data_IF_026541918795
#
_entry.id   IF_026541918795
#
_cell.length_a   1.000
_cell.length_b   1.000
_cell.length_c   1.000
_cell.angle_alpha   90.00
_cell.angle_beta   90.00
_cell.angle_gamma   90.00
#
_symmetry.space_group_name_H-M   'P 1'
#
loop_
_entity.id
_entity.type
_entity.pdbx_description
1 polymer ?
#
# COMPACT_ATOMS: atom_id res chain seq x y z
N UNK A 1 27.53 -0.01 -16.21
CA UNK A 1 26.62 0.32 -15.43
C UNK A 1 25.20 -0.10 -15.73
N UNK A 2 25.07 -1.63 -15.62
CA UNK A 2 24.21 -2.28 -15.68
C UNK A 2 22.68 -2.03 -14.47
N UNK A 3 21.70 -1.16 -15.77
CA UNK A 3 20.80 -0.79 -14.84
C UNK A 3 19.50 -1.81 -14.94
N UNK A 4 19.58 -2.81 -13.97
CA UNK A 4 18.91 -3.84 -13.76
C UNK A 4 17.24 -3.33 -13.61
N UNK A 5 16.56 -3.71 -14.07
CA UNK A 5 15.51 -3.47 -14.05
C UNK A 5 15.00 -4.24 -12.80
N UNK A 6 13.88 -3.66 -11.50
CA UNK A 6 13.65 -4.71 -10.71
C UNK A 6 12.83 -5.77 -10.66
N UNK A 7 12.14 -5.41 -12.11
CA UNK A 7 11.10 -6.39 -12.49
C UNK A 7 11.65 -7.60 -13.19
N UNK A 8 12.80 -7.44 -13.25
CA UNK A 8 13.23 -8.63 -14.37
C UNK A 8 14.30 -9.50 -13.25
N UNK A 9 14.40 -9.11 -12.19
CA UNK A 9 14.84 -9.69 -11.05
C UNK A 9 14.28 -11.44 -10.84
N UNK A 10 15.09 -12.27 -10.15
CA UNK A 10 14.42 -13.34 -9.41
C UNK A 10 13.68 -12.67 -8.48
N UNK A 11 12.68 -13.76 -7.98
CA UNK A 11 11.89 -13.12 -6.89
C UNK A 11 12.30 -12.85 -5.64
N UNK A 12 13.32 -13.53 -5.11
CA UNK A 12 14.06 -13.34 -4.07
C UNK A 12 14.80 -11.95 -4.25
N UNK A 13 15.31 -11.72 -5.25
CA UNK A 13 16.31 -10.15 -5.68
C UNK A 13 15.26 -9.52 -5.49
N UNK A 14 14.01 -9.49 -6.05
CA UNK A 14 13.27 -8.04 -6.11
C UNK A 14 12.44 -7.60 -4.60
N UNK A 15 12.56 -8.73 -3.98
CA UNK A 15 12.01 -8.54 -2.52
C UNK A 15 13.41 -7.58 -1.24
N UNK A 16 13.93 -8.16 -1.85
CA UNK A 16 15.60 -7.49 -1.09
C UNK A 16 15.70 -6.48 -1.58
N UNK A 17 16.01 -6.27 -2.95
CA UNK A 17 16.04 -4.80 -3.38
C UNK A 17 14.91 -3.80 -3.13
N UNK A 18 13.74 -4.45 -2.97
CA UNK A 18 12.72 -3.21 -2.45
C UNK A 18 12.69 -2.94 -0.68
N UNK A 19 13.12 -4.19 -0.49
CA UNK A 19 13.51 -3.68 1.55
C UNK A 19 14.74 -3.07 1.64
N UNK A 20 15.58 -3.18 0.57
CA UNK A 20 16.98 -1.89 0.86
C UNK A 20 16.37 -0.65 0.52
N UNK A 21 15.98 -0.28 -0.71
CA UNK A 21 15.10 1.25 -1.02
C UNK A 21 14.46 1.54 -0.42
N UNK A 22 13.44 0.93 0.29
CA UNK A 22 12.40 1.73 1.35
C UNK A 22 13.50 1.69 2.63
N UNK A 23 14.11 1.08 3.04
CA UNK A 23 15.11 1.39 4.16
C UNK A 23 15.84 2.72 4.27
N UNK A 24 16.50 2.71 3.05
CA UNK A 24 17.54 4.04 2.05
C UNK A 24 16.54 5.60 2.32
N UNK A 25 15.38 5.27 2.08
CA UNK A 25 14.36 6.96 2.41
C UNK A 25 13.45 6.90 3.49
N UNK A 26 13.56 6.00 4.18
CA UNK A 26 12.73 5.73 5.23
C UNK A 26 12.74 7.40 6.31
N UNK A 27 14.27 7.83 6.69
CA UNK A 27 14.08 8.99 7.24
C UNK A 27 13.19 10.07 6.37
N UNK A 28 13.01 10.10 5.35
CA UNK A 28 12.52 11.03 4.59
C UNK A 28 11.42 10.89 3.54
N UNK A 29 11.11 9.71 3.85
CA UNK A 29 9.32 9.14 2.90
C UNK A 29 8.61 10.06 3.43
N UNK A 30 7.68 9.99 4.56
CA UNK A 30 6.84 10.40 4.62
C UNK A 30 7.23 12.46 4.18
N UNK A 31 8.21 12.99 4.32
CA UNK A 31 7.62 14.33 3.82
C UNK A 31 8.07 14.43 2.61
N UNK A 32 8.88 13.15 1.95
CA UNK A 32 8.69 13.43 0.37
C UNK A 32 7.60 13.07 -0.63
N UNK A 33 6.69 12.20 0.24
CA UNK A 33 5.14 12.25 -0.36
C UNK A 33 4.32 13.04 0.04
N UNK A 34 4.11 13.77 1.23
CA UNK A 34 3.51 14.82 1.05
C UNK A 34 4.04 16.42 0.07
N UNK A 35 5.41 16.06 0.07
CA UNK A 35 5.74 17.56 -1.15
C UNK A 35 5.22 16.71 -2.56
N UNK A 36 5.29 15.66 -3.02
CA UNK A 36 4.88 14.74 -4.23
C UNK A 36 3.72 14.61 -4.05
N UNK A 37 2.35 14.68 -3.27
CA UNK A 37 1.06 14.27 -3.61
C UNK A 37 0.49 15.74 -3.26
N UNK A 38 1.25 16.67 -2.64
CA UNK A 38 0.75 18.20 -2.50
C UNK A 38 -0.23 17.74 -1.23
N UNK A 39 -0.26 16.83 -0.95
CA UNK A 39 -0.60 16.37 0.69
C UNK A 39 -2.11 15.92 0.07
N UNK A 40 -2.22 15.44 -0.91
CA UNK A 40 -3.46 14.57 -1.35
C UNK A 40 -3.43 13.28 -1.45
N UNK A 41 -2.42 12.59 -0.56
CA UNK A 41 -2.60 11.08 -0.55
C UNK A 41 -3.34 11.25 1.68
N UNK A 42 -3.38 11.97 1.99
CA UNK A 42 -4.06 12.15 3.28
C UNK A 42 -5.60 11.91 3.16
N UNK A 43 -6.08 12.96 1.49
CA UNK A 43 -7.52 12.28 1.39
C UNK A 43 -7.87 11.50 1.12
N UNK A 44 -6.90 10.62 -0.16
CA UNK A 44 -6.86 9.16 -0.47
C UNK A 44 -6.95 8.27 0.45
N UNK A 45 -6.14 8.12 1.64
CA UNK A 45 -6.27 7.59 2.70
C UNK A 45 -7.43 7.75 3.45
N UNK A 46 -7.80 8.75 3.96
CA UNK A 46 -9.17 9.01 4.65
C UNK A 46 -10.55 8.26 3.56
N UNK A 47 -10.31 8.55 2.56
CA UNK A 47 -11.47 7.54 1.77
C UNK A 47 -11.28 6.58 1.01
N UNK A 48 -10.27 5.44 0.83
CA UNK A 48 -9.70 4.05 1.80
C UNK A 48 -10.52 3.88 2.79
N UNK A 49 -9.90 5.00 3.74
CA UNK A 49 -10.87 4.17 5.64
C UNK A 49 -11.94 4.40 5.33
N UNK A 50 -12.86 5.30 4.99
CA UNK A 50 -13.96 4.99 4.69
C UNK A 50 -14.93 4.29 3.82
N UNK A 51 -14.27 3.71 2.57
CA UNK A 51 -14.49 2.55 2.35
C UNK A 51 -14.55 0.75 2.85
N UNK A 52 -13.24 1.07 3.79
CA UNK A 52 -12.74 -0.29 4.80
C UNK A 52 -14.56 0.22 5.57
N UNK A 53 -14.76 1.16 6.22
CA UNK A 53 -16.17 1.48 7.36
C UNK A 53 -15.85 0.12 8.41
N UNK A 54 -14.69 0.07 8.85
CA UNK A 54 -14.63 -1.01 10.16
C UNK A 54 -15.41 -0.84 11.22
N UNK A 55 -15.93 -1.70 12.00
CA UNK A 55 -17.29 -1.99 13.27
C UNK A 55 -16.01 -0.62 14.38
N UNK A 56 -17.07 -0.54 15.28
CA UNK A 56 -16.32 -0.09 16.65
C UNK A 56 -15.66 -1.29 16.83
N UNK A 57 -14.27 -1.11 17.85
CA UNK A 57 -13.34 -2.62 18.38
C UNK A 57 -12.83 -3.35 17.31
N UNK A 58 -13.09 -3.42 16.18
CA UNK A 58 -12.56 -4.10 15.35
C UNK A 58 -11.36 -4.37 15.12
N UNK A 59 -10.58 -5.56 15.01
CA UNK A 59 -8.94 -5.73 14.94
C UNK A 59 -8.59 -5.88 13.37
N UNK A 60 -7.58 -4.90 13.34
CA UNK A 60 -7.90 -4.31 11.78
C UNK A 60 -6.37 -4.58 11.12
N UNK A 61 -6.16 -5.34 10.00
CA UNK A 61 -4.44 -5.41 9.57
C UNK A 61 -4.30 -4.42 8.65
N UNK A 62 -2.80 -3.42 9.22
CA UNK A 62 -2.33 -3.06 7.84
C UNK A 62 -0.94 -3.23 7.12
N UNK A 63 -1.42 -3.72 5.61
CA UNK A 63 -0.26 -4.59 5.21
C UNK A 63 0.59 -4.29 4.45
N UNK A 64 1.84 -4.26 4.46
CA UNK A 64 2.86 -3.58 4.51
C UNK A 64 2.82 -1.69 4.67
N UNK A 65 2.23 -1.42 6.10
CA UNK A 65 2.25 -0.49 6.94
C UNK A 65 3.11 0.78 6.58
N UNK A 66 4.56 0.46 6.43
CA UNK A 66 5.77 1.57 6.18
C UNK A 66 5.67 2.02 7.61
N UNK A 67 5.66 3.68 7.35
CA UNK A 67 5.89 4.52 8.56
C UNK A 67 4.13 4.53 9.31
N UNK A 68 3.27 4.25 8.99
CA UNK A 68 2.10 3.52 9.26
C UNK A 68 0.93 4.55 9.33
N UNK A 69 0.94 5.48 8.03
CA UNK A 69 -0.26 6.23 7.48
C UNK A 69 -1.59 6.21 7.40
N UNK A 70 -1.91 4.78 7.08
CA UNK A 70 -3.12 4.45 7.02
C UNK A 70 -3.61 4.18 8.36
N UNK A 71 -2.90 3.16 9.23
CA UNK A 71 -2.80 2.53 10.41
C UNK A 71 -2.71 4.06 11.78
N UNK A 72 -2.14 4.52 11.14
CA UNK A 72 -2.50 5.90 12.07
C UNK A 72 -3.98 6.83 11.96
N UNK A 73 -4.36 6.66 10.53
CA UNK A 73 -5.46 7.27 9.94
C UNK A 73 -6.26 6.38 10.71
N UNK A 74 -7.04 5.29 10.49
CA UNK A 74 -7.67 4.30 11.29
C UNK A 74 -8.10 4.95 13.26
N UNK A 75 -6.78 4.73 13.57
CA UNK A 75 -6.96 4.69 15.12
C UNK A 75 -6.96 6.26 15.09
N UNK A 76 -7.03 7.08 14.06
CA UNK A 76 -7.26 8.69 14.21
C UNK A 76 -9.09 9.14 14.37
N UNK A 77 -9.60 7.89 13.59
CA UNK A 77 -10.81 8.10 12.95
C UNK A 77 -11.92 7.30 13.86
N UNK A 78 -11.30 6.33 14.54
CA UNK A 78 -11.86 5.60 15.76
C UNK A 78 -10.67 5.23 16.48
N UNK A 79 -10.51 5.30 18.28
CA UNK A 79 -9.53 4.82 18.81
C UNK A 79 -9.73 3.91 19.29
N UNK A 80 -11.25 3.32 19.05
CA UNK A 80 -11.20 1.87 19.64
C UNK A 80 -10.91 0.95 19.04
N UNK A 81 -10.49 1.10 17.38
CA UNK A 81 -9.93 -0.24 16.59
C UNK A 81 -8.40 -0.35 17.68
N UNK A 82 -8.54 -1.78 16.93
CA UNK A 82 -7.04 -2.69 17.28
C UNK A 82 -6.05 -2.48 15.96
N UNK A 83 -5.31 -1.64 15.80
CA UNK A 83 -4.36 -2.22 14.66
C UNK A 83 -3.16 -2.43 14.63
N UNK A 84 -3.19 -3.75 13.91
CA UNK A 84 -1.85 -4.23 13.23
C UNK A 84 -1.05 -4.40 12.17
N UNK A 85 0.31 -3.63 12.41
CA UNK A 85 1.17 -3.08 11.23
C UNK A 85 1.78 -4.26 11.21
N UNK A 86 1.97 -4.64 9.73
CA UNK A 86 2.70 -5.95 8.77
C UNK A 86 3.50 -5.52 8.30
N UNK A 87 4.90 -4.94 8.26
CA UNK A 87 5.81 -4.73 7.38
C UNK A 87 7.09 -5.52 7.37
N UNK A 88 7.76 -5.51 6.07
CA UNK A 88 9.15 -6.29 6.01
C UNK A 88 10.11 -5.56 5.96
N UNK A 89 10.03 -4.33 6.11
CA UNK A 89 11.63 -3.28 6.32
C UNK A 89 11.44 -2.79 8.08
N UNK A 90 12.19 -3.71 8.82
CA UNK A 90 12.48 -3.12 9.83
C UNK A 90 12.54 -1.55 10.22
N UNK A 91 13.12 -0.65 9.34
CA UNK A 91 13.42 1.24 9.56
C UNK A 91 12.13 1.29 9.55
N UNK A 92 11.40 0.92 8.33
CA UNK A 92 10.12 1.88 8.52
C UNK A 92 9.05 1.06 9.56
N UNK A 93 9.07 0.04 10.40
CA UNK A 93 8.42 -0.22 11.31
C UNK A 93 8.53 0.64 12.98
N UNK A 94 9.93 0.85 12.87
CA UNK A 94 10.97 1.49 13.93
C UNK A 94 10.22 3.12 14.12
N UNK A 95 9.89 3.58 12.40
CA UNK A 95 9.60 4.70 12.42
C UNK A 95 8.16 5.07 12.68
N UNK A 96 7.38 3.71 12.63
CA UNK A 96 5.83 3.75 12.85
C UNK A 96 5.65 3.81 14.20
N UNK A 97 6.48 3.31 14.85
CA UNK A 97 6.66 2.76 16.47
C UNK A 97 7.12 4.21 16.93
N UNK A 98 8.06 4.82 16.63
CA UNK A 98 7.96 6.46 17.29
C UNK A 98 6.91 7.05 16.88
N UNK A 99 5.94 6.90 15.78
CA UNK A 99 4.86 7.71 15.92
C UNK A 99 3.67 7.47 16.35
N UNK A 100 3.63 5.97 16.76
CA UNK A 100 2.71 5.20 17.76
C UNK A 100 2.62 6.02 18.63
N UNK A 101 3.35 6.74 19.44
CA UNK A 101 3.66 7.26 20.47
C UNK A 101 2.76 8.46 20.91
N UNK A 102 2.06 9.23 19.15
CA UNK A 102 1.97 10.41 19.66
C UNK A 102 0.43 10.05 19.27
N UNK A 103 -0.64 9.07 18.98
CA UNK A 103 -1.70 8.39 18.61
C UNK A 103 -2.58 7.78 19.44
N UNK A 104 -3.73 8.15 20.17
CA UNK A 104 -4.66 7.20 20.52
C UNK A 104 -5.21 5.59 20.10
N UNK A 105 -4.80 5.11 21.02
CA UNK A 105 -5.81 3.65 20.49
C UNK A 105 -4.69 2.47 20.32
N UNK A 106 -4.71 0.82 20.47
CA UNK A 106 -3.70 0.36 20.07
C UNK A 106 -3.18 0.06 18.88
N UNK A 107 -2.02 0.33 19.29
CA UNK A 107 -1.22 0.14 17.74
C UNK A 107 -0.56 -1.20 18.09
N UNK A 108 0.06 -2.01 17.30
CA UNK A 108 0.87 -3.43 16.72
C UNK A 108 1.61 -3.24 15.80
N UNK A 109 2.52 -3.91 16.14
CA UNK A 109 4.12 -4.18 14.92
C UNK A 109 4.35 -5.33 14.70
N UNK A 110 4.31 -6.10 13.52
CA UNK A 110 5.26 -7.05 13.27
C UNK A 110 5.31 -7.05 11.73
N UNK A 111 7.05 -7.19 12.35
CA UNK A 111 7.95 -7.74 10.77
C UNK A 111 7.58 -9.42 10.03
N UNK A 112 7.06 -9.00 9.01
CA UNK A 112 6.70 -10.28 8.03
C UNK A 112 6.51 -10.12 6.56
N UNK A 113 6.98 -11.08 6.22
CA UNK A 113 6.12 -10.58 4.26
C UNK A 113 4.42 -10.87 4.46
N UNK A 114 4.43 -10.38 3.28
CA UNK A 114 2.54 -10.20 2.92
C UNK A 114 2.43 -11.41 2.74
N UNK A 115 3.34 -11.90 1.78
CA UNK A 115 2.70 -13.18 1.24
C UNK A 115 2.57 -14.56 2.27
N UNK A 116 3.49 -14.54 3.33
CA UNK A 116 3.63 -15.87 4.25
C UNK A 116 2.60 -14.73 5.65
N UNK A 117 2.19 -14.47 5.79
CA UNK A 117 2.08 -13.81 7.01
C UNK A 117 2.07 -14.20 8.63
N UNK A 118 2.60 -14.34 9.94
CA UNK A 118 2.46 -14.96 11.12
C UNK A 118 1.52 -14.92 11.94
N UNK A 119 -0.26 -15.13 10.98
CA UNK A 119 -0.69 -14.61 11.92
C UNK A 119 -2.13 -15.92 11.28
N UNK A 120 -3.03 -16.93 12.41
CA UNK A 120 -3.58 -17.36 12.02
C UNK A 120 -4.68 -16.90 11.21
N UNK A 121 -5.25 -18.13 10.29
CA UNK A 121 -6.82 -17.24 9.83
C UNK A 121 -7.48 -17.12 10.25
N UNK A 122 -8.68 -16.28 9.73
CA UNK A 122 -9.46 -15.62 10.30
C UNK A 122 -9.20 -14.40 11.61
N UNK A 123 -8.43 -14.20 11.64
CA UNK A 123 -7.48 -13.15 12.70
C UNK A 123 -7.77 -11.47 12.79
N UNK A 124 -8.50 -10.69 11.57
CA UNK A 124 -9.22 -9.67 11.30
C UNK A 124 -9.87 -9.81 10.90
N UNK A 125 -10.82 -8.57 11.43
CA UNK A 125 -12.25 -8.12 11.03
C UNK A 125 -11.92 -6.97 9.72
N UNK A 126 -11.45 -6.83 9.19
CA UNK A 126 -10.87 -6.01 7.80
C UNK A 126 -9.06 -6.16 7.89
N UNK A 127 -9.00 -5.49 6.21
CA UNK A 127 -7.70 -5.06 6.16
C UNK A 127 -7.21 -3.98 5.16
N UNK A 128 -6.13 -3.06 5.06
CA UNK A 128 -5.94 -1.92 4.31
C UNK A 128 -4.66 -2.49 3.80
N UNK A 129 -4.29 -1.82 2.65
CA UNK A 129 -2.98 -1.99 2.16
C UNK A 129 -2.82 -0.59 1.34
N UNK A 130 -1.77 0.12 1.61
CA UNK A 130 -1.19 1.65 1.00
C UNK A 130 -0.01 1.31 0.11
N UNK A 131 -0.41 1.99 -1.29
CA UNK A 131 1.18 2.24 -2.44
C UNK A 131 2.02 1.19 -2.12
N UNK A 132 1.71 -0.33 -1.76
CA UNK A 132 2.58 -1.14 -1.86
C UNK A 132 2.61 -2.33 -2.35
N UNK A 133 1.23 -2.83 -3.18
CA UNK A 133 0.70 -3.70 -4.19
C UNK A 133 1.39 -3.81 -5.10
N UNK A 134 2.03 -3.11 -6.05
CA UNK A 134 2.94 -2.96 -7.08
C UNK A 134 4.18 -3.46 -6.62
N UNK A 135 4.80 -3.17 -5.92
CA UNK A 135 5.81 -3.74 -4.92
C UNK A 135 5.80 -5.12 -4.54
N UNK A 136 5.18 -5.53 -4.42
CA UNK A 136 4.72 -7.18 -4.13
C UNK A 136 5.64 -8.00 -5.13
N UNK A 137 5.90 -9.39 -4.90
CA UNK A 137 6.70 -10.25 -6.03
C UNK A 137 5.70 -11.00 -7.05
N UNK A 138 4.72 -11.02 -5.98
CA UNK A 138 3.31 -12.15 -6.78
C UNK A 138 2.03 -11.25 -5.91
N UNK A 139 1.08 -11.16 -6.78
CA UNK A 139 0.35 -10.52 -6.18
C UNK A 139 -0.69 -10.99 -5.86
N UNK A 140 -1.41 -12.06 -6.75
CA UNK A 140 -2.21 -13.16 -6.51
C UNK A 140 -1.44 -14.11 -5.05
N UNK A 141 -0.47 -14.37 -4.65
CA UNK A 141 -0.16 -14.97 -3.51
C UNK A 141 -0.36 -14.01 -2.45
N UNK A 142 -0.04 -12.89 -2.73
CA UNK A 142 -0.26 -11.30 -1.59
C UNK A 142 -1.85 -11.22 -1.31
N UNK A 143 -2.96 -11.82 -2.09
CA UNK A 143 -4.21 -11.56 -2.23
C UNK A 143 -4.86 -12.49 -1.38
N UNK A 144 -4.31 -14.20 -1.83
CA UNK A 144 -4.77 -15.26 -1.51
C UNK A 144 -4.40 -15.12 0.24
N UNK A 145 -3.55 -14.76 0.25
CA UNK A 145 -2.89 -15.05 1.89
C UNK A 145 -3.68 -13.60 2.83
N UNK A 146 -3.98 -12.74 2.38
CA UNK A 146 -4.73 -11.15 2.57
C UNK A 146 -6.16 -12.12 3.23
N UNK A 147 -6.96 -12.68 2.42
CA UNK A 147 -7.83 -13.59 2.27
C UNK A 147 -8.26 -14.35 3.78
N UNK A 148 -6.94 -15.41 3.33
CA UNK A 148 -6.87 -15.98 4.56
C UNK A 148 -6.89 -15.93 6.06
N UNK A 149 -6.53 -14.64 6.55
CA UNK A 149 -6.51 -14.01 7.63
C UNK A 149 -7.08 -13.21 7.67
N UNK A 150 -8.64 -13.25 6.54
CA UNK A 150 -9.58 -11.92 7.31
C UNK A 150 -10.42 -13.13 7.59
N UNK A 151 -11.39 -12.97 8.33
CA UNK A 151 -12.81 -13.45 8.85
C UNK A 151 -14.26 -13.05 7.57
N UNK A 152 -14.55 -14.49 7.96
CA UNK A 152 -16.45 -14.11 6.85
C UNK A 152 -16.05 -13.08 7.18
N UNK A 153 -16.64 -11.97 5.56
CA UNK A 153 -18.00 -10.85 5.95
C UNK A 153 -16.54 -9.35 5.78
N UNK A 154 -15.32 -9.52 6.34
CA UNK A 154 -14.47 -8.98 6.52
C UNK A 154 -13.99 -8.55 5.16
N UNK A 155 -13.98 -6.81 5.00
CA UNK A 155 -12.97 -6.14 4.11
C UNK A 155 -11.91 -6.12 3.71
N UNK A 156 -11.11 -6.12 2.55
CA UNK A 156 -9.96 -5.59 1.96
C UNK A 156 -10.12 -4.31 1.47
N UNK A 157 -9.45 -3.34 2.13
CA UNK A 157 -9.28 -2.41 0.89
C UNK A 157 -7.45 -2.02 0.59
N UNK A 158 -7.35 -1.67 -0.96
CA UNK A 158 -6.49 -1.55 -1.17
C UNK A 158 -5.97 0.13 -1.96
N UNK A 159 -5.44 1.06 -1.52
CA UNK A 159 -4.84 2.27 -2.06
C UNK A 159 -3.48 2.23 -3.19
N UNK A 160 -3.98 2.32 -3.98
CA UNK A 160 -2.45 2.62 -5.03
C UNK A 160 -2.41 3.32 -6.29
N UNK A 161 -1.74 3.44 -7.05
CA UNK A 161 -1.58 4.08 -8.43
C UNK A 161 -1.95 3.57 -8.75
N UNK A 162 -2.39 4.06 -10.33
CA UNK A 162 -3.39 3.14 -10.82
C UNK A 162 -3.04 3.88 -12.56
N UNK A 163 -3.44 2.95 -13.26
CA UNK A 163 -3.09 3.92 -15.19
C UNK A 163 -4.69 4.15 -15.53
N UNK A 164 -4.42 5.63 -15.36
CA UNK A 164 -6.02 6.43 -16.36
C UNK A 164 -6.10 6.07 -18.14
N UNK A 165 -7.50 5.44 -17.34
CA UNK A 165 -8.31 5.18 -18.70
C UNK A 165 -7.78 6.64 -19.85
N UNK A 166 -8.62 7.76 -19.50
CA UNK A 166 -8.69 8.69 -20.29
C UNK A 166 -6.69 9.24 -20.79
N UNK A 167 -6.59 8.98 -22.05
CA UNK A 167 -4.98 9.37 -22.94
C UNK A 167 -4.79 11.06 -22.18
N UNK A 168 -5.42 12.02 -22.53
CA UNK A 168 -4.90 13.46 -21.80
C UNK A 168 -4.44 13.55 -20.39
N UNK A 169 -5.42 12.84 -19.45
CA UNK A 169 -5.32 12.40 -17.96
C UNK A 169 -4.16 11.71 -18.00
N UNK A 170 -3.61 10.47 -18.74
CA UNK A 170 -2.35 9.53 -18.62
C UNK A 170 -0.99 10.30 -19.23
N UNK A 171 -1.85 11.17 -20.18
CA UNK A 171 0.07 11.86 -20.73
C UNK A 171 0.23 12.52 -19.82
N UNK A 172 -0.67 13.77 -18.89
CA UNK A 172 0.15 14.65 -18.29
C UNK A 172 0.64 13.84 -16.71
N UNK A 173 -0.28 12.78 -16.59
CA UNK A 173 0.00 12.02 -15.46
C UNK A 173 1.65 11.37 -15.64
N UNK A 174 1.82 11.10 -17.06
CA UNK A 174 3.53 10.16 -17.16
C UNK A 174 4.44 11.59 -17.10
N UNK A 175 4.21 12.66 -17.97
CA UNK A 175 4.82 13.43 -17.70
C UNK A 175 5.33 13.70 -15.97
N UNK A 176 3.90 13.97 -15.25
CA UNK A 176 4.62 13.95 -14.06
C UNK A 176 5.42 12.91 -13.33
N UNK A 177 4.95 11.78 -13.44
CA UNK A 177 5.25 10.37 -12.70
C UNK A 177 6.35 10.08 -13.36
N UNK A 178 6.68 10.59 -14.60
CA UNK A 178 8.27 10.48 -14.30
C UNK A 178 9.35 11.05 -14.80
N UNK A 179 8.76 11.95 -14.96
CA UNK A 179 10.08 13.56 -14.84
C UNK A 179 10.06 14.14 -13.40
N UNK A 180 9.02 14.61 -13.12
CA UNK A 180 9.03 15.69 -11.60
C UNK A 180 9.28 14.49 -10.49
N UNK A 181 8.64 13.41 -10.34
CA UNK A 181 8.56 12.28 -9.14
C UNK A 181 9.93 11.79 -8.81
N UNK A 182 10.89 11.17 -9.98
CA UNK A 182 12.53 11.19 -10.03
C UNK A 182 13.26 12.60 -9.65
N UNK A 183 13.24 13.29 -9.89
CA UNK A 183 13.61 14.81 -10.24
C UNK A 183 13.53 15.17 -8.25
N UNK A 184 12.50 15.81 -8.24
CA UNK A 184 11.72 16.36 -6.25
C UNK A 184 12.02 15.35 -5.56
N UNK A 185 11.52 13.41 -5.80
CA UNK A 185 11.26 12.64 -5.00
C UNK A 185 13.35 12.51 -4.34
N UNK A 186 14.07 12.52 -5.27
CA UNK A 186 15.69 12.32 -5.43
C UNK A 186 15.82 13.67 -4.82
N UNK A 187 15.38 15.25 -4.76
CA UNK A 187 16.02 15.95 -3.95
C UNK A 187 15.47 16.11 -2.65
N UNK A 188 14.18 15.47 -2.02
CA UNK A 188 13.57 15.84 -1.05
C UNK A 188 13.51 14.54 0.11
N UNK A 189 13.36 13.33 -0.77
CA UNK A 189 13.85 12.03 -0.63
C UNK A 189 15.06 11.60 -0.09
N UNK A 190 16.17 12.14 -0.81
CA UNK A 190 17.85 12.13 -0.72
C UNK A 190 18.09 10.72 -1.30
N UNK A 191 17.15 10.12 -2.24
CA UNK A 191 17.47 9.02 -3.57
C UNK A 191 16.70 8.90 -4.77
N UNK A 192 17.75 9.38 -5.73
CA UNK A 192 17.10 9.33 -7.22
C UNK A 192 17.24 7.95 -7.56
N UNK A 193 17.53 7.01 -7.35
CA UNK A 193 17.05 5.78 -7.54
C UNK A 193 15.88 5.04 -6.86
N UNK A 194 16.00 5.38 -5.56
CA UNK A 194 14.11 4.67 -5.15
C UNK A 194 13.07 5.62 -5.94
N UNK A 195 13.19 6.62 -5.99
CA UNK A 195 12.33 6.94 -6.87
C UNK A 195 12.07 7.11 -8.27
N UNK A 196 13.48 6.83 -9.06
CA UNK A 196 13.18 6.04 -10.20
C UNK A 196 12.40 5.04 -10.50
N UNK A 197 12.66 3.94 -9.49
CA UNK A 197 11.81 2.99 -9.28
C UNK A 197 10.53 3.05 -9.11
N UNK A 198 9.83 3.93 -8.52
CA UNK A 198 8.26 4.34 -8.58
C UNK A 198 7.43 4.12 -9.54
N UNK A 199 8.09 4.81 -10.81
CA UNK A 199 7.23 5.00 -11.76
C UNK A 199 7.38 3.53 -12.60
N UNK A 200 8.98 3.17 -12.65
CA UNK A 200 9.00 1.95 -13.19
C UNK A 200 7.81 0.78 -12.67
N UNK A 201 7.87 0.72 -11.48
CA UNK A 201 6.91 -0.44 -10.74
C UNK A 201 5.34 -0.55 -11.08
N UNK A 202 4.87 0.64 -12.01
CA UNK A 202 3.82 0.98 -12.32
C UNK A 202 3.54 0.44 -13.66
N UNK A 203 4.79 0.40 -13.98
CA UNK A 203 4.42 0.18 -15.86
C UNK A 203 4.21 -1.72 -15.75
N UNK A 204 4.52 -2.39 -14.92
CA UNK A 204 3.91 -3.92 -14.78
C UNK A 204 2.80 -3.74 -13.81
N UNK A 205 2.30 -3.15 -13.30
CA UNK A 205 1.03 -3.17 -12.42
C UNK A 205 -0.39 -3.09 -13.13
N UNK A 206 -1.08 -3.54 -13.04
CA UNK A 206 -2.17 -4.03 -13.94
C UNK A 206 -3.34 -3.00 -13.90
N UNK A 207 -3.63 -2.55 -14.60
CA UNK A 207 -5.03 -1.84 -14.72
C UNK A 207 -6.10 -1.83 -13.77
N UNK A 208 -6.96 -0.77 -13.43
CA UNK A 208 -7.95 -1.19 -12.60
C UNK A 208 -8.80 -2.31 -12.57
N UNK A 209 -9.21 -2.43 -13.86
CA UNK A 209 -9.78 -3.70 -14.07
C UNK A 209 -9.48 -5.08 -13.73
N UNK A 210 -8.29 -5.00 -14.27
CA UNK A 210 -7.51 -5.92 -14.19
C UNK A 210 -7.14 -6.70 -12.79
N UNK A 211 -6.97 -5.47 -12.05
CA UNK A 211 -6.86 -5.61 -10.63
C UNK A 211 -7.80 -6.19 -9.47
N UNK A 212 -9.29 -5.74 -10.27
CA UNK A 212 -10.76 -5.89 -9.73
C UNK A 212 -10.85 -7.68 -10.01
N UNK A 213 -10.53 -7.78 -11.37
CA UNK A 213 -10.71 -9.44 -11.41
C UNK A 213 -9.63 -9.88 -10.74
N UNK A 214 -8.29 -9.78 -10.12
CA UNK A 214 -7.53 -10.81 -9.45
C UNK A 214 -8.18 -10.62 -8.07
N UNK A 215 -8.57 -9.84 -7.78
CA UNK A 215 -9.51 -10.01 -6.30
C UNK A 215 -10.48 -11.12 -6.63
N UNK A 216 -11.67 -11.01 -7.37
CA UNK A 216 -12.59 -11.86 -7.75
C UNK A 216 -12.34 -13.36 -7.75
N UNK A 217 -10.69 -13.50 -8.77
CA UNK A 217 -10.11 -14.67 -9.24
C UNK A 217 -9.44 -15.05 -7.42
N UNK A 218 -9.19 -14.28 -6.62
CA UNK A 218 -8.01 -14.57 -5.40
C UNK A 218 -9.47 -15.23 -4.33
N UNK A 219 -10.63 -14.94 -4.68
CA UNK A 219 -11.64 -15.29 -3.55
C UNK A 219 -12.37 -14.46 -3.27
N UNK A 220 -12.34 -13.33 -3.50
CA UNK A 220 -13.10 -11.46 -2.67
C UNK A 220 -13.94 -11.76 -3.59
N UNK A 221 -15.61 -11.83 -2.53
CA UNK A 221 -17.13 -11.22 -3.17
C UNK A 221 -16.74 -9.89 -3.51
N UNK A 222 -17.65 -9.14 -3.78
CA UNK A 222 -17.55 -7.81 -3.98
C UNK A 222 -16.49 -7.20 -4.79
N UNK A 223 -15.76 -7.47 -5.32
CA UNK A 223 -14.58 -6.82 -5.82
C UNK A 223 -15.32 -5.75 -6.85
N UNK A 224 -14.43 -5.11 -6.21
CA UNK A 224 -14.49 -3.33 -7.38
C UNK A 224 -13.49 -2.13 -7.02
N UNK A 225 -13.64 -1.15 -7.26
CA UNK A 225 -13.27 -0.22 -7.41
C UNK A 225 -13.32 1.02 -7.60
N UNK A 226 -12.88 2.35 -6.29
CA UNK A 226 -13.42 3.78 -7.05
C UNK A 226 -11.90 4.50 -7.54
N UNK A 227 -12.64 5.13 -8.60
CA UNK A 227 -10.91 5.74 -9.68
C UNK A 227 -11.26 7.30 -8.89
N UNK A 228 -9.91 7.70 -8.54
CA UNK A 228 -9.85 8.90 -8.35
C UNK A 228 -9.10 9.92 -9.34
N UNK A 229 -8.61 11.14 -9.01
CA UNK A 229 -7.77 11.46 -9.83
C UNK A 229 -7.57 11.39 -11.49
N UNK A 230 -8.73 11.45 -11.56
CA UNK A 230 -9.21 10.55 -12.85
C UNK A 230 -8.04 9.64 -13.80
N UNK A 231 -8.27 8.83 -12.54
CA UNK A 231 -7.84 7.03 -12.55
C UNK A 231 -6.25 6.92 -12.39
N UNK A 232 -5.90 7.79 -11.99
CA UNK A 232 -4.70 7.85 -11.66
C UNK A 232 -4.25 6.94 -10.39
N UNK A 233 -5.39 6.98 -9.48
CA UNK A 233 -5.30 6.55 -7.89
C UNK A 233 -6.52 5.87 -8.43
N UNK A 234 -6.19 4.63 -7.59
CA UNK A 234 -7.68 3.80 -7.45
C UNK A 234 -7.93 2.85 -5.95
N UNK A 235 -8.95 2.88 -5.26
CA UNK A 235 -9.43 1.85 -4.12
C UNK A 235 -9.72 1.07 -4.48
N UNK A 236 -9.04 0.04 -4.43
CA UNK A 236 -9.65 -1.30 -4.83
C UNK A 236 -10.40 -2.11 -3.61
N UNK A 237 -11.23 -2.87 -3.68
CA UNK A 237 -11.75 -3.92 -2.14
C UNK A 237 -12.56 -5.07 -2.83
N UNK A 238 -12.64 -5.68 -1.67
CA UNK A 238 -13.52 -6.90 -1.74
C UNK A 238 -13.61 -7.51 -0.69
N UNK A 239 -14.58 -8.39 -0.41
CA UNK A 239 -15.24 -8.96 1.12
C UNK A 239 -14.94 -10.55 1.10
N UNK A 240 -14.11 -10.80 2.27
CA UNK A 240 -14.64 -12.57 2.04
C UNK A 240 -15.48 -13.16 1.91
N UNK A 241 -16.35 -14.23 1.34
CA UNK A 241 -16.75 -14.62 1.23
C UNK A 241 -17.47 -15.09 2.61
N UNK A 242 -18.74 -16.36 3.03
CA UNK A 242 -19.05 -16.62 4.74
C UNK A 242 -18.02 -17.99 4.32
#
# INVERSE_FOLDING_TARGET
MTSTQPHARPAGEKGAFVREMFASIAPRYDLANRVLTGRQDERWRRRAIAVLAPNAHAKILDCCCGTGDLMFGLLRRDPTLTVTGLDFCEPMLERAAIRARRVRGAAQFVQGDVMAMPFPEESFDGATMGFSLRNVVDIDATLREILRVLRPRARFVNLDVSKAPNPIVKRLFDLYFYRVVPLVGGIVGGSRSAYTYLPNSLRHHPNANDLRERFARAGFAEAGYQALMGGTIAIHYGVKPQ
#
